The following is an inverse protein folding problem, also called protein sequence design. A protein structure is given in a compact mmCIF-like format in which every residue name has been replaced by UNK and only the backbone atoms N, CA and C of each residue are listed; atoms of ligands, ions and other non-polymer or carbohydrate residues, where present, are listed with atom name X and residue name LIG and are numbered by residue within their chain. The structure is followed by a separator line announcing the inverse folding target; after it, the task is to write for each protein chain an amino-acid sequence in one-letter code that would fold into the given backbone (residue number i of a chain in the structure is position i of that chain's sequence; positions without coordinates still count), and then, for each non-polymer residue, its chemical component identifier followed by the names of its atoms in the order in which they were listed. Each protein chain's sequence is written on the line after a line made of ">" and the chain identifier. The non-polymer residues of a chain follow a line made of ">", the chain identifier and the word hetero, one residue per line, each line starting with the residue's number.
data_IF_897212179761
#
_entry.id   IF_897212179761
#
_cell.length_a   1.000
_cell.length_b   1.000
_cell.length_c   1.000
_cell.angle_alpha   90.00
_cell.angle_beta   90.00
_cell.angle_gamma   90.00
#
_symmetry.space_group_name_H-M   'P 1'
#
loop_
_entity.id
_entity.type
_entity.pdbx_description
1 polymer ?
#
# COMPACT_ATOMS: atom_id res chain seq x y z
N UNK A 1 39.46 -44.30 -6.77
CA UNK A 1 38.60 -43.20 -6.46
C UNK A 1 38.96 -42.55 -8.19
N UNK A 2 37.52 -42.20 -8.28
CA UNK A 2 37.41 -41.28 -10.00
C UNK A 2 36.61 -39.57 -9.06
N UNK A 3 37.07 -39.08 -9.78
CA UNK A 3 36.42 -37.82 -9.68
C UNK A 3 35.05 -38.06 -9.51
N UNK A 4 34.05 -37.21 -8.79
CA UNK A 4 32.84 -37.17 -9.07
C UNK A 4 32.36 -36.61 -10.20
N UNK A 5 31.21 -36.93 -11.22
CA UNK A 5 30.97 -36.72 -12.16
C UNK A 5 29.23 -35.94 -12.21
N UNK A 6 28.97 -35.48 -12.48
CA UNK A 6 27.30 -34.68 -13.23
C UNK A 6 26.79 -35.78 -13.92
N UNK A 7 25.38 -36.31 -13.25
CA UNK A 7 24.64 -37.67 -13.64
C UNK A 7 23.21 -36.78 -14.45
N UNK A 8 22.95 -35.58 -14.12
CA UNK A 8 21.58 -35.18 -14.48
C UNK A 8 21.56 -33.45 -13.87
N UNK A 9 21.03 -32.37 -15.02
CA UNK A 9 20.94 -31.16 -14.61
C UNK A 9 20.54 -31.06 -13.33
N UNK A 10 20.60 -29.66 -12.55
CA UNK A 10 20.11 -29.20 -11.54
C UNK A 10 18.80 -28.36 -11.99
N UNK A 11 17.48 -29.11 -11.74
CA UNK A 11 16.82 -27.77 -12.19
C UNK A 11 16.76 -26.29 -11.43
N UNK A 12 16.10 -25.79 -11.97
CA UNK A 12 16.33 -23.91 -11.58
C UNK A 12 15.48 -23.80 -10.41
N UNK A 13 15.27 -23.10 -8.94
CA UNK A 13 14.91 -22.25 -7.88
C UNK A 13 14.47 -21.04 -7.79
N UNK A 14 13.59 -21.62 -7.64
CA UNK A 14 12.48 -19.91 -7.11
C UNK A 14 11.96 -20.39 -5.43
N UNK A 15 12.04 -18.68 -5.04
CA UNK A 15 11.93 -18.72 -3.44
C UNK A 15 11.85 -17.28 -3.18
N UNK A 16 10.89 -16.81 -2.40
CA UNK A 16 10.80 -15.73 -2.19
C UNK A 16 11.85 -15.32 -1.12
N UNK A 17 12.32 -13.99 -1.34
CA UNK A 17 12.89 -13.22 0.18
C UNK A 17 12.05 -13.62 1.42
N UNK A 18 13.21 -14.19 2.28
CA UNK A 18 12.55 -14.09 3.80
C UNK A 18 11.69 -15.54 3.96
N UNK A 19 11.60 -16.46 2.97
CA UNK A 19 10.72 -17.31 3.09
C UNK A 19 11.91 -18.51 3.19
N UNK A 20 11.52 -19.67 3.99
CA UNK A 20 12.47 -20.96 4.07
C UNK A 20 12.90 -21.64 3.10
N UNK A 21 14.05 -21.96 2.82
CA UNK A 21 14.33 -22.96 1.35
C UNK A 21 15.43 -24.26 2.02
N UNK A 22 15.07 -25.32 1.41
CA UNK A 22 15.23 -26.61 1.66
C UNK A 22 14.68 -27.29 2.43
N UNK A 23 15.57 -28.49 3.11
CA UNK A 23 16.79 -28.83 2.26
C UNK A 23 16.53 -29.49 0.68
N UNK A 24 17.41 -29.09 0.15
CA UNK A 24 17.78 -29.12 -1.05
C UNK A 24 18.97 -30.43 -1.26
N UNK A 25 18.89 -31.65 -1.51
CA UNK A 25 20.09 -32.35 -1.70
C UNK A 25 20.69 -32.44 -3.13
N UNK A 26 21.96 -31.93 -2.83
CA UNK A 26 22.67 -32.00 -4.34
C UNK A 26 23.42 -33.18 -4.72
N UNK A 27 23.17 -34.20 -3.51
CA UNK A 27 23.99 -35.69 -4.06
C UNK A 27 23.20 -36.30 -4.79
N UNK A 28 21.83 -35.92 -5.33
CA UNK A 28 20.82 -36.44 -6.61
C UNK A 28 21.46 -36.22 -7.73
N UNK A 29 22.13 -35.14 -8.15
CA UNK A 29 22.52 -34.83 -8.92
C UNK A 29 23.91 -35.36 -9.80
N UNK A 30 24.80 -35.77 -8.66
CA UNK A 30 26.18 -36.41 -8.94
C UNK A 30 26.80 -37.52 -8.35
N UNK A 31 27.73 -38.79 -9.16
CA UNK A 31 27.81 -40.10 -8.96
C UNK A 31 29.18 -39.80 -8.23
N UNK A 32 29.79 -40.21 -7.68
CA UNK A 32 30.97 -41.18 -7.37
C UNK A 32 31.20 -42.49 -7.38
N UNK A 33 32.17 -43.11 -7.70
CA UNK A 33 32.15 -45.00 -8.26
C UNK A 33 32.45 -44.95 -6.51
N UNK A 34 33.31 -44.56 -5.32
CA UNK A 34 33.19 -44.90 -3.88
C UNK A 34 32.55 -44.40 -3.24
N UNK A 35 30.79 -44.19 -3.48
CA UNK A 35 30.02 -43.50 -2.80
C UNK A 35 29.96 -42.04 -3.00
N UNK A 36 29.23 -40.88 -1.92
CA UNK A 36 28.93 -39.89 -1.81
C UNK A 36 29.85 -39.16 -0.90
N UNK A 37 29.81 -40.55 -0.04
CA UNK A 37 30.61 -39.86 1.44
C UNK A 37 31.86 -39.00 1.88
N UNK A 38 32.99 -39.25 0.89
CA UNK A 38 33.99 -38.06 0.93
C UNK A 38 33.96 -37.03 -0.48
N UNK A 39 32.50 -36.67 -0.67
CA UNK A 39 32.40 -35.87 -1.39
C UNK A 39 31.79 -34.36 -0.91
N UNK A 40 33.31 -33.30 -0.62
CA UNK A 40 32.38 -32.13 -0.15
C UNK A 40 32.14 -30.94 -1.30
N UNK A 41 31.06 -30.19 -1.20
CA UNK A 41 30.13 -29.24 -1.53
C UNK A 41 30.35 -27.86 -1.46
N UNK A 42 30.44 -27.27 -2.45
CA UNK A 42 30.50 -25.98 -2.33
C UNK A 42 29.77 -25.39 -3.09
N UNK A 43 29.34 -23.83 -2.91
CA UNK A 43 28.51 -23.20 -3.83
C UNK A 43 28.74 -21.45 -3.85
N UNK A 44 28.75 -20.96 -4.79
CA UNK A 44 29.29 -19.50 -5.68
C UNK A 44 28.31 -19.16 -6.52
N UNK A 45 28.25 -17.65 -6.96
CA UNK A 45 27.80 -17.45 -7.76
C UNK A 45 28.84 -17.70 -9.33
N UNK A 46 28.12 -17.54 -10.21
CA UNK A 46 28.90 -17.01 -11.95
C UNK A 46 29.84 -15.98 -11.91
N UNK A 47 29.94 -15.32 -10.72
CA UNK A 47 30.39 -13.85 -10.54
C UNK A 47 31.24 -13.97 -9.92
N UNK A 48 32.10 -15.16 -9.40
CA UNK A 48 32.95 -15.98 -8.13
C UNK A 48 32.44 -15.16 -7.03
N UNK A 49 31.20 -14.57 -6.30
CA UNK A 49 31.12 -14.33 -5.59
C UNK A 49 30.41 -15.45 -4.65
N UNK A 50 30.16 -15.03 -3.13
CA UNK A 50 29.25 -15.75 -2.03
C UNK A 50 27.58 -15.85 -2.78
N UNK A 51 26.89 -16.96 -2.41
CA UNK A 51 25.96 -17.05 -2.28
C UNK A 51 24.72 -15.72 -1.73
N UNK A 52 23.81 -15.16 -2.05
CA UNK A 52 22.86 -14.43 -1.98
C UNK A 52 22.58 -14.52 0.02
N UNK A 53 23.10 -13.42 0.53
CA UNK A 53 23.49 -13.86 2.09
C UNK A 53 21.45 -14.07 2.56
N UNK A 54 22.08 -15.21 3.52
CA UNK A 54 20.59 -15.90 4.00
C UNK A 54 21.03 -16.86 3.50
N UNK A 55 21.38 -17.86 2.26
CA UNK A 55 21.81 -18.61 1.51
C UNK A 55 22.82 -19.57 1.91
N UNK A 56 23.00 -21.15 2.40
CA UNK A 56 24.29 -21.90 2.83
C UNK A 56 24.45 -22.72 1.89
N UNK A 57 25.23 -23.30 1.45
CA UNK A 57 25.28 -24.75 1.18
C UNK A 57 26.55 -25.84 2.20
N UNK A 58 25.88 -26.38 2.69
CA UNK A 58 26.43 -27.35 3.52
C UNK A 58 28.08 -28.29 2.85
N UNK A 59 28.59 -28.29 3.19
CA UNK A 59 29.89 -29.55 2.61
C UNK A 59 29.28 -31.00 2.02
N UNK A 60 27.99 -31.36 3.31
CA UNK A 60 27.45 -32.87 3.02
C UNK A 60 26.70 -32.28 2.02
N UNK A 61 26.55 -31.27 0.98
CA UNK A 61 25.60 -30.82 -0.17
C UNK A 61 24.36 -30.65 0.02
N UNK A 62 23.70 -29.88 1.22
CA UNK A 62 22.56 -29.40 1.32
C UNK A 62 22.07 -28.12 1.00
N UNK A 63 21.98 -27.25 0.46
CA UNK A 63 21.67 -26.06 0.34
C UNK A 63 20.11 -25.54 0.87
N UNK A 64 20.27 -24.77 1.68
CA UNK A 64 19.25 -24.55 2.60
C UNK A 64 19.24 -22.77 2.93
N UNK A 65 18.56 -22.34 3.35
CA UNK A 65 18.43 -21.18 4.38
C UNK A 65 17.15 -20.33 4.21
N UNK A 66 17.65 -18.88 4.62
CA UNK A 66 16.60 -17.56 4.46
C UNK A 66 17.04 -16.71 3.79
N UNK A 67 16.87 -16.48 2.50
CA UNK A 67 17.38 -15.21 1.69
C UNK A 67 17.04 -13.84 2.38
N UNK A 68 18.11 -13.07 2.54
CA UNK A 68 17.49 -11.81 3.00
C UNK A 68 17.13 -11.04 2.38
N UNK A 69 16.25 -9.87 3.13
CA UNK A 69 15.71 -8.56 1.93
C UNK A 69 16.76 -8.19 1.51
N UNK A 70 16.11 -7.65 0.05
CA UNK A 70 17.77 -6.92 -0.86
C UNK A 70 18.34 -7.79 -1.69
N UNK A 71 18.30 -8.87 -1.72
CA UNK A 71 18.40 -9.97 -2.47
C UNK A 71 17.72 -10.58 -3.73
N UNK A 72 16.30 -9.83 -4.21
CA UNK A 72 15.62 -10.15 -4.80
C UNK A 72 16.43 -10.12 -6.20
N UNK A 73 16.49 -11.14 -7.27
CA UNK A 73 16.76 -11.45 -8.72
C UNK A 73 17.18 -12.76 -9.26
N UNK A 74 17.97 -12.67 -10.62
CA UNK A 74 18.73 -14.07 -11.04
C UNK A 74 19.47 -14.18 -10.32
N UNK A 75 20.02 -15.14 -10.06
CA UNK A 75 21.26 -15.26 -9.54
C UNK A 75 21.62 -16.50 -10.05
N UNK A 76 22.98 -16.73 -10.57
CA UNK A 76 23.39 -18.14 -11.42
C UNK A 76 24.33 -18.74 -10.88
N UNK A 77 23.99 -19.82 -10.23
CA UNK A 77 24.82 -20.73 -9.27
C UNK A 77 25.42 -21.50 -9.28
N UNK A 78 27.00 -21.75 -8.90
CA UNK A 78 27.74 -22.55 -9.53
C UNK A 78 28.15 -23.67 -8.34
N UNK A 79 27.47 -25.01 -8.44
CA UNK A 79 28.01 -26.04 -7.54
C UNK A 79 29.27 -26.42 -8.08
N UNK A 80 30.17 -26.82 -6.78
CA UNK A 80 31.47 -27.78 -7.02
C UNK A 80 31.48 -29.20 -6.30
N UNK A 81 31.43 -29.81 -6.69
CA UNK A 81 31.97 -31.55 -5.73
C UNK A 81 33.31 -32.13 -5.54
N UNK A 82 33.78 -32.21 -5.30
CA UNK A 82 34.97 -32.04 -4.91
C UNK A 82 35.33 -33.49 -4.16
N UNK A 83 36.36 -34.27 -4.49
CA UNK A 83 36.91 -35.31 -3.93
C UNK A 83 38.15 -35.61 -3.76
N UNK A 84 39.31 -36.64 -3.34
CA UNK A 84 40.84 -36.61 -3.79
C UNK A 84 41.13 -36.84 -4.91
N UNK A 85 40.44 -37.33 -5.78
CA UNK A 85 40.68 -37.66 -7.45
C UNK A 85 40.07 -36.62 -8.38
N UNK A 86 39.51 -35.28 -7.93
CA UNK A 86 39.27 -34.48 -8.55
C UNK A 86 38.10 -33.21 -8.38
N UNK A 87 37.59 -32.71 -9.74
CA UNK A 87 36.10 -31.83 -8.78
C UNK A 87 35.17 -32.10 -10.02
N UNK A 88 33.50 -32.08 -10.06
CA UNK A 88 32.70 -31.37 -10.89
C UNK A 88 32.02 -30.18 -10.83
N UNK A 89 31.30 -30.02 -11.95
CA UNK A 89 30.61 -28.55 -11.38
C UNK A 89 29.58 -28.66 -12.65
N UNK A 90 27.86 -27.91 -11.42
CA UNK A 90 27.12 -28.07 -12.65
C UNK A 90 26.65 -26.98 -12.19
N UNK A 91 26.14 -25.63 -13.11
CA UNK A 91 25.49 -24.42 -13.06
C UNK A 91 23.83 -24.93 -13.00
N UNK A 92 23.29 -23.81 -12.33
CA UNK A 92 21.77 -23.60 -12.19
C UNK A 92 20.79 -22.02 -11.92
N UNK A 93 20.19 -21.84 -12.42
CA UNK A 93 19.50 -20.54 -12.01
C UNK A 93 18.68 -20.83 -10.85
N UNK A 94 18.87 -19.93 -9.90
CA UNK A 94 18.27 -19.47 -8.66
C UNK A 94 17.69 -17.82 -8.94
N UNK A 95 16.10 -17.84 -8.82
CA UNK A 95 15.53 -17.16 -8.55
C UNK A 95 14.86 -16.41 -7.25
N UNK A 96 15.67 -15.36 -6.49
CA UNK A 96 15.03 -14.97 -5.14
C UNK A 96 13.84 -13.97 -6.09
N UNK A 97 12.97 -13.86 -5.77
CA UNK A 97 11.29 -13.11 -5.98
C UNK A 97 11.54 -12.39 -4.74
N UNK A 98 11.06 -11.12 -4.79
CA UNK A 98 10.94 -10.12 -3.42
C UNK A 98 10.14 -10.52 -2.40
N UNK A 99 10.25 -10.09 -1.48
CA UNK A 99 8.66 -10.60 -0.58
C UNK A 99 7.79 -9.37 -0.98
N UNK A 100 7.07 -9.94 -1.17
CA UNK A 100 5.35 -9.11 -1.66
C UNK A 100 5.56 -8.55 -0.10
N UNK A 101 6.13 -7.59 0.29
CA UNK A 101 6.21 -6.54 1.34
C UNK A 101 5.18 -5.73 0.75
N UNK A 102 4.36 -5.33 1.64
CA UNK A 102 3.52 -4.42 1.83
C UNK A 102 4.11 -2.74 1.58
N UNK A 103 5.70 -2.64 1.32
CA UNK A 103 6.24 -2.19 0.88
C UNK A 103 5.52 -0.76 0.32
N UNK A 104 5.57 0.29 0.52
CA UNK A 104 5.02 1.21 -0.44
C UNK A 104 5.75 1.63 -1.86
N UNK A 105 7.24 0.91 -1.38
CA UNK A 105 8.37 1.65 -1.96
C UNK A 105 8.36 0.43 -3.69
N UNK A 106 7.85 -0.46 -3.12
CA UNK A 106 7.53 -1.58 -4.64
C UNK A 106 6.37 -1.24 -5.57
N UNK A 107 5.53 -0.92 -4.94
CA UNK A 107 4.15 -0.59 -5.40
C UNK A 107 4.43 0.88 -6.17
N UNK A 108 5.58 2.07 -5.50
CA UNK A 108 5.65 3.12 -6.37
C UNK A 108 6.97 3.06 -7.42
N UNK A 109 7.50 2.15 -7.37
CA UNK A 109 8.42 1.89 -8.43
C UNK A 109 7.46 0.93 -9.44
N UNK A 110 6.42 0.09 -9.13
CA UNK A 110 5.85 -0.20 -10.25
C UNK A 110 5.26 0.80 -11.22
N UNK A 111 4.23 1.49 -10.00
CA UNK A 111 3.58 2.63 -10.77
C UNK A 111 4.07 3.53 -11.71
N UNK A 112 5.46 3.65 -10.77
CA UNK A 112 6.00 4.58 -12.00
C UNK A 112 6.99 4.12 -13.45
N UNK A 113 7.03 2.93 -13.70
CA UNK A 113 7.28 1.93 -14.83
C UNK A 113 6.03 2.47 -15.35
N UNK A 114 4.92 1.76 -15.23
CA UNK A 114 3.66 1.91 -15.77
C UNK A 114 3.35 3.18 -16.18
N UNK A 115 3.75 4.25 -15.63
CA UNK A 115 3.37 5.24 -16.32
C UNK A 115 4.37 5.43 -17.18
N UNK A 116 5.52 5.49 -17.27
CA UNK A 116 6.64 5.19 -18.14
C UNK A 116 6.30 4.71 -19.26
N UNK A 117 6.00 3.46 -19.65
CA UNK A 117 5.37 2.55 -20.05
C UNK A 117 4.59 3.39 -21.37
N UNK A 118 3.51 3.97 -20.45
CA UNK A 118 2.19 4.68 -21.10
C UNK A 118 2.43 5.88 -21.87
N UNK A 119 3.76 6.37 -21.24
CA UNK A 119 4.06 7.81 -21.94
C UNK A 119 4.65 7.72 -22.84
N UNK A 120 5.47 6.17 -23.56
CA UNK A 120 6.59 5.95 -24.39
C UNK A 120 5.83 4.86 -25.41
N UNK A 121 4.14 4.54 -24.81
CA UNK A 121 3.53 4.08 -25.97
C UNK A 121 4.59 2.35 -26.21
N UNK A 122 4.87 1.97 -24.68
CA UNK A 122 6.12 0.96 -24.58
C UNK A 122 4.83 -0.55 -24.14
N UNK A 123 5.00 -1.45 -23.82
CA UNK A 123 4.23 -2.21 -23.39
C UNK A 123 4.24 -1.86 -21.63
N UNK A 124 3.10 -2.46 -20.75
CA UNK A 124 3.27 -2.58 -19.86
C UNK A 124 3.99 -3.44 -18.66
N UNK A 125 4.29 -3.17 -17.93
CA UNK A 125 5.25 -4.31 -16.82
C UNK A 125 3.75 -5.33 -16.99
N UNK A 126 4.34 -6.62 -16.80
CA UNK A 126 3.79 -8.06 -15.95
C UNK A 126 3.43 -7.23 -14.89
N UNK A 127 1.99 -7.47 -14.36
CA UNK A 127 1.10 -7.17 -13.04
C UNK A 127 0.82 -8.25 -12.16
N UNK A 128 1.22 -9.37 -12.74
CA UNK A 128 0.66 -11.03 -12.24
C UNK A 128 0.92 -11.08 -10.85
N UNK A 129 2.23 -10.50 -10.43
CA UNK A 129 2.27 -10.98 -8.88
C UNK A 129 1.51 -9.74 -8.32
N UNK A 130 1.26 -8.32 -8.65
CA UNK A 130 0.61 -7.19 -7.96
C UNK A 130 -0.86 -7.62 -7.87
N UNK A 131 -1.41 -8.76 -8.83
CA UNK A 131 -2.97 -9.22 -8.86
C UNK A 131 -3.00 -10.50 -8.32
N UNK A 132 -1.93 -11.39 -7.72
CA UNK A 132 -1.89 -12.55 -7.66
C UNK A 132 -1.84 -12.11 -5.70
N UNK A 133 -1.48 -11.16 -5.34
CA UNK A 133 -1.35 -10.82 -3.75
C UNK A 133 -2.28 -10.50 -3.18
N UNK A 134 -2.43 -10.53 -1.87
CA UNK A 134 -3.73 -10.50 -0.91
C UNK A 134 -3.92 -9.06 -0.90
N UNK A 135 -5.32 -9.28 -0.79
CA UNK A 135 -5.87 -7.68 -0.23
C UNK A 135 -5.38 -6.75 0.55
N UNK A 136 -4.70 -5.79 0.82
CA UNK A 136 -4.28 -5.12 1.68
C UNK A 136 -5.32 -4.14 2.12
N UNK A 137 -5.28 -3.59 3.43
CA UNK A 137 -6.28 -2.21 4.04
C UNK A 137 -6.30 -1.47 2.98
N UNK A 138 -4.94 -1.11 2.32
CA UNK A 138 -4.38 -0.02 1.22
C UNK A 138 -5.65 0.08 0.17
N UNK A 139 -5.74 -1.41 -0.27
CA UNK A 139 -6.83 -1.86 -1.52
C UNK A 139 -8.30 -1.34 -0.98
N UNK A 140 -8.67 -2.30 0.03
CA UNK A 140 -9.89 -1.64 0.48
C UNK A 140 -10.25 0.20 0.78
N UNK A 141 -8.88 0.89 1.39
CA UNK A 141 -9.20 1.98 1.00
C UNK A 141 -9.23 2.66 0.41
N UNK A 142 -8.71 2.40 -0.95
CA UNK A 142 -8.23 2.82 -2.38
C UNK A 142 -10.18 2.67 -2.97
N UNK A 143 -10.81 1.63 -2.53
CA UNK A 143 -12.15 1.38 -2.93
C UNK A 143 -13.41 2.13 -1.99
N UNK A 144 -12.91 2.52 -0.59
CA UNK A 144 -14.14 3.21 0.22
C UNK A 144 -13.73 4.35 0.00
N UNK A 145 -12.59 4.93 -0.57
CA UNK A 145 -12.38 6.81 -1.33
C UNK A 145 -13.55 6.72 -2.60
N UNK A 146 -13.59 5.45 -3.32
CA UNK A 146 -14.88 5.74 -4.15
C UNK A 146 -16.25 5.49 -3.99
N UNK A 147 -16.20 5.19 -3.01
CA UNK A 147 -17.89 5.00 -2.67
C UNK A 147 -17.86 6.00 -1.10
N UNK A 148 -17.26 6.67 -0.80
CA UNK A 148 -17.36 7.53 0.31
C UNK A 148 -18.62 7.75 0.66
N UNK A 149 -19.50 7.73 2.01
CA UNK A 149 -20.14 8.67 2.14
C UNK A 149 -19.97 9.62 3.46
N UNK A 150 -21.19 10.75 3.60
CA UNK A 150 -21.48 11.27 4.93
C UNK A 150 -22.73 11.05 5.72
N UNK A 151 -22.59 10.93 6.57
CA UNK A 151 -24.45 11.21 7.34
C UNK A 151 -23.29 12.25 8.48
N UNK A 152 -24.40 12.99 8.54
CA UNK A 152 -24.32 13.99 9.51
C UNK A 152 -25.46 14.29 10.21
N UNK A 153 -25.72 13.69 12.09
CA UNK A 153 -26.99 13.60 12.36
C UNK A 153 -26.76 14.93 13.17
N UNK A 154 -27.96 15.24 13.69
CA UNK A 154 -28.39 16.41 14.59
C UNK A 154 -28.46 15.24 16.25
N UNK A 155 -27.48 15.44 16.73
CA UNK A 155 -27.43 14.45 18.39
C UNK A 155 -28.36 14.42 18.97
N UNK A 156 -28.88 15.61 18.87
CA UNK A 156 -30.25 15.94 20.14
C UNK A 156 -31.48 15.79 19.41
N UNK A 157 -31.27 15.63 18.29
CA UNK A 157 -32.72 14.68 17.50
C UNK A 157 -32.58 13.19 17.19
N UNK A 158 -33.51 13.21 18.09
CA UNK A 158 -33.88 11.56 18.07
C UNK A 158 -35.35 10.88 17.03
N UNK A 159 -35.80 11.65 15.93
CA UNK A 159 -36.11 11.45 15.62
C UNK A 159 -35.80 10.57 14.25
N UNK A 160 -36.53 9.72 13.89
CA UNK A 160 -36.11 8.83 12.66
C UNK A 160 -35.77 9.45 11.34
N UNK A 161 -34.84 9.18 10.33
CA UNK A 161 -34.48 9.97 9.08
C UNK A 161 -35.58 10.09 8.37
N UNK A 162 -36.20 11.12 8.15
CA UNK A 162 -37.75 11.61 7.32
C UNK A 162 -37.35 11.56 5.97
N UNK A 163 -38.39 12.17 5.22
CA UNK A 163 -38.52 12.20 3.61
C UNK A 163 -37.06 12.35 2.93
N UNK A 164 -36.88 12.08 2.26
CA UNK A 164 -35.58 12.17 1.39
C UNK A 164 -35.40 13.64 0.52
N UNK A 165 -34.80 14.88 0.81
CA UNK A 165 -35.01 16.06 0.10
C UNK A 165 -33.79 16.67 -0.27
N UNK A 166 -33.70 16.63 -1.56
CA UNK A 166 -32.20 16.66 -2.16
C UNK A 166 -32.15 18.59 -1.34
N UNK A 167 -30.75 18.55 -1.37
CA UNK A 167 -30.33 19.84 -0.89
C UNK A 167 -29.17 20.53 -1.32
N UNK A 168 -29.24 21.65 -2.28
CA UNK A 168 -28.13 22.26 -3.01
C UNK A 168 -27.62 23.46 -2.42
N UNK A 169 -26.37 23.29 -1.99
CA UNK A 169 -24.79 23.76 -1.28
C UNK A 169 -24.03 24.32 -2.38
N UNK A 170 -23.89 25.82 -1.63
CA UNK A 170 -23.01 26.68 -2.20
C UNK A 170 -21.49 25.65 -2.61
N UNK A 171 -20.83 25.47 -3.81
CA UNK A 171 -19.48 24.84 -3.35
C UNK A 171 -19.61 23.99 -3.20
N UNK A 172 -20.73 22.86 -2.98
CA UNK A 172 -20.70 21.29 -3.48
C UNK A 172 -20.05 20.69 -4.97
N UNK A 173 -19.53 19.61 -5.10
CA UNK A 173 -19.17 18.96 -6.19
C UNK A 173 -20.68 18.69 -7.19
N UNK A 174 -20.32 18.46 -8.10
CA UNK A 174 -21.41 18.09 -9.07
C UNK A 174 -21.22 16.66 -8.80
N UNK A 175 -20.71 16.05 -8.63
CA UNK A 175 -20.35 14.47 -8.69
C UNK A 175 -21.30 14.03 -7.13
N UNK A 176 -21.60 14.52 -5.91
CA UNK A 176 -22.32 14.25 -4.77
C UNK A 176 -23.90 14.76 -5.18
N UNK A 177 -24.98 14.12 -4.40
CA UNK A 177 -25.78 14.92 -4.22
C UNK A 177 -25.73 14.82 -2.46
N UNK A 178 -26.40 16.08 -1.91
CA UNK A 178 -26.43 15.96 -0.95
C UNK A 178 -28.13 16.43 -0.21
N UNK A 179 -28.68 15.18 0.81
CA UNK A 179 -29.78 14.84 0.72
C UNK A 179 -30.19 15.46 2.30
N UNK A 180 -31.47 16.27 2.83
CA UNK A 180 -31.71 16.56 3.93
C UNK A 180 -32.70 15.29 4.54
N UNK A 181 -32.71 14.79 5.30
CA UNK A 181 -33.76 13.98 6.42
C UNK A 181 -34.16 14.12 7.64
N UNK A 182 -34.57 16.20 7.58
CA UNK A 182 -34.64 16.28 8.85
C UNK A 182 -33.64 15.94 10.30
N UNK A 183 -33.59 14.87 10.81
CA UNK A 183 -32.43 14.59 11.55
C UNK A 183 -31.00 14.40 11.12
N UNK A 184 -30.83 14.14 9.79
CA UNK A 184 -29.40 14.26 9.30
C UNK A 184 -29.52 14.76 7.83
N UNK A 185 -28.36 14.89 7.62
CA UNK A 185 -27.70 15.40 6.42
C UNK A 185 -26.83 14.37 5.61
N UNK A 186 -27.15 13.91 4.87
CA UNK A 186 -26.35 13.00 3.65
C UNK A 186 -25.94 13.33 2.10
N UNK A 187 -24.38 13.06 2.46
CA UNK A 187 -23.90 13.30 1.32
C UNK A 187 -23.61 12.26 0.78
N UNK A 188 -23.91 12.18 -0.58
CA UNK A 188 -24.07 11.15 -1.35
C UNK A 188 -23.08 10.57 -2.70
N UNK A 189 -22.59 9.50 -3.20
CA UNK A 189 -21.77 9.82 -4.65
C UNK A 189 -23.11 9.59 -5.54
N UNK A 190 -22.99 10.62 -6.90
CA UNK A 190 -24.27 10.19 -7.61
C UNK A 190 -23.81 8.94 -8.75
N UNK A 191 -22.88 9.09 -9.11
CA UNK A 191 -22.70 7.58 -9.86
C UNK A 191 -21.41 7.14 -9.05
N UNK A 192 -21.67 5.84 -8.32
CA UNK A 192 -20.47 4.84 -7.35
C UNK A 192 -19.54 4.25 -8.23
N UNK A 193 -19.59 4.32 -10.05
CA UNK A 193 -18.74 3.65 -10.47
C UNK A 193 -17.67 4.95 -11.45
N UNK A 194 -18.20 6.35 -11.31
CA UNK A 194 -17.48 7.28 -11.51
C UNK A 194 -15.92 7.71 -11.77
N UNK A 195 -15.15 7.17 -13.14
CA UNK A 195 -14.22 7.35 -13.22
C UNK A 195 -13.42 8.92 -13.64
N UNK A 196 -14.62 9.82 -13.10
CA UNK A 196 -13.95 11.21 -13.14
C UNK A 196 -14.29 11.96 -11.67
N UNK A 197 -14.86 11.09 -10.70
CA UNK A 197 -15.18 11.50 -9.40
C UNK A 197 -13.74 10.97 -8.92
N UNK A 198 -13.11 12.71 -8.47
CA UNK A 198 -11.90 12.06 -6.90
C UNK A 198 -12.31 12.05 -5.62
N UNK A 199 -11.46 11.77 -4.97
CA UNK A 199 -11.40 12.01 -3.49
C UNK A 199 -11.90 13.40 -3.25
N UNK A 200 -11.43 14.70 -3.79
CA UNK A 200 -11.51 15.88 -3.48
C UNK A 200 -12.77 16.22 -3.29
N UNK A 201 -13.43 16.02 -4.51
CA UNK A 201 -15.12 16.14 -4.90
C UNK A 201 -15.95 16.15 -3.60
N UNK A 202 -15.54 14.49 -3.15
CA UNK A 202 -15.82 13.92 -1.39
C UNK A 202 -15.71 15.07 -0.68
N UNK A 203 -14.09 15.62 -0.35
CA UNK A 203 -13.85 16.48 0.58
C UNK A 203 -14.46 17.83 0.43
N UNK A 204 -14.95 18.57 -0.71
CA UNK A 204 -15.44 19.65 -1.16
C UNK A 204 -17.02 19.31 -1.08
N UNK A 205 -17.49 19.03 -0.71
CA UNK A 205 -19.08 18.69 -0.58
C UNK A 205 -18.83 18.09 1.09
N UNK A 206 -18.45 17.90 1.31
CA UNK A 206 -18.29 17.81 2.96
C UNK A 206 -17.74 19.20 3.35
N UNK A 207 -17.03 19.63 3.08
CA UNK A 207 -16.73 21.20 3.81
C UNK A 207 -18.05 21.88 3.22
N UNK A 208 -18.99 22.25 1.78
CA UNK A 208 -20.37 23.08 2.08
C UNK A 208 -21.31 22.49 2.72
N UNK A 209 -21.55 20.85 3.31
CA UNK A 209 -22.53 20.39 4.33
C UNK A 209 -22.16 20.63 6.01
N UNK A 210 -20.86 21.25 6.20
CA UNK A 210 -20.24 21.57 7.32
C UNK A 210 -20.76 23.15 7.34
N UNK A 211 -20.10 23.56 6.51
CA UNK A 211 -20.78 25.17 6.54
C UNK A 211 -23.01 25.30 6.16
N UNK A 212 -23.33 24.47 5.84
CA UNK A 212 -24.65 24.20 6.35
C UNK A 212 -25.80 24.20 7.60
N UNK A 213 -24.74 22.82 7.84
CA UNK A 213 -24.56 22.37 10.04
C UNK A 213 -24.26 23.38 10.67
N UNK A 214 -23.42 24.55 10.31
CA UNK A 214 -23.11 25.49 11.27
C UNK A 214 -23.76 26.35 10.75
N UNK A 215 -24.61 26.89 9.81
CA UNK A 215 -25.45 27.85 10.04
C UNK A 215 -26.96 27.00 10.85
N UNK A 216 -27.35 25.72 10.70
CA UNK A 216 -28.24 25.03 11.44
C UNK A 216 -27.84 25.20 13.08
N UNK A 217 -26.57 25.02 13.57
CA UNK A 217 -26.20 25.78 15.10
C UNK A 217 -26.41 23.75 15.48
N UNK A 218 -26.09 22.79 14.67
CA UNK A 218 -26.37 21.78 15.34
C UNK A 218 -24.67 21.24 16.32
N UNK A 219 -25.49 20.60 17.47
CA UNK A 219 -24.07 19.71 17.75
C UNK A 219 -24.41 18.27 17.17
N UNK A 220 -23.09 17.80 16.37
CA UNK A 220 -23.37 16.52 15.49
C UNK A 220 -22.31 15.34 16.43
N UNK A 221 -23.09 13.91 15.20
CA UNK A 221 -22.57 12.79 14.66
C UNK A 221 -22.01 12.56 13.34
N UNK A 222 -21.36 12.15 13.35
CA UNK A 222 -20.49 12.07 11.97
C UNK A 222 -20.30 10.16 11.49
N UNK A 223 -21.18 9.90 10.97
CA UNK A 223 -20.85 8.33 10.35
C UNK A 223 -20.81 8.40 8.87
N UNK A 224 -19.70 7.34 8.18
CA UNK A 224 -19.48 7.38 7.04
C UNK A 224 -17.68 7.58 7.22
N UNK A 225 -16.98 7.85 6.06
CA UNK A 225 -15.84 7.61 5.46
C UNK A 225 -14.97 8.46 6.12
N UNK A 226 -13.98 8.07 7.16
CA UNK A 226 -13.11 8.69 7.69
C UNK A 226 -12.22 9.44 7.24
N UNK A 227 -12.02 10.01 6.16
CA UNK A 227 -11.39 11.05 5.73
C UNK A 227 -12.30 12.43 5.79
N UNK A 228 -13.99 11.61 5.07
CA UNK A 228 -14.55 12.72 5.23
C UNK A 228 -15.32 13.04 6.78
N UNK A 229 -15.19 12.50 7.65
CA UNK A 229 -15.07 12.73 9.00
C UNK A 229 -13.99 13.44 9.91
N UNK A 230 -13.12 13.41 9.26
CA UNK A 230 -11.24 14.33 9.81
C UNK A 230 -12.15 15.52 8.97
N UNK A 231 -12.25 15.63 7.68
CA UNK A 231 -12.56 17.22 6.81
C UNK A 231 -13.84 17.74 7.41
N UNK A 232 -14.55 16.99 7.94
CA UNK A 232 -15.87 17.81 8.59
C UNK A 232 -15.74 18.80 9.80
N UNK A 233 -15.06 17.33 10.85
CA UNK A 233 -14.10 18.00 11.99
C UNK A 233 -13.45 19.43 12.03
N UNK A 234 -12.62 19.23 10.54
CA UNK A 234 -11.72 20.22 10.65
C UNK A 234 -12.68 21.86 10.17
N UNK A 235 -13.50 21.24 9.26
CA UNK A 235 -14.02 22.91 8.73
C UNK A 235 -15.33 23.33 10.16
N UNK A 236 -15.80 22.47 10.87
CA UNK A 236 -16.04 23.21 11.98
C UNK A 236 -15.45 23.43 12.87
N UNK A 237 -14.28 23.12 12.93
CA UNK A 237 -13.50 23.81 14.07
C UNK A 237 -13.08 25.37 13.45
N UNK A 238 -12.72 25.38 12.10
CA UNK A 238 -12.31 26.51 10.98
C UNK A 238 -13.40 27.59 11.36
N UNK A 239 -14.59 27.23 11.11
CA UNK A 239 -15.90 27.92 11.17
C UNK A 239 -15.93 28.16 12.75
N UNK A 240 -16.29 27.52 13.68
CA UNK A 240 -15.63 27.77 15.19
C UNK A 240 -14.63 29.03 15.13
N UNK A 241 -13.82 28.88 14.93
CA UNK A 241 -12.73 30.34 15.13
C UNK A 241 -13.30 31.86 14.30
N UNK A 242 -13.39 31.74 13.32
CA UNK A 242 -13.79 32.36 12.17
C UNK A 242 -15.16 33.24 12.59
N UNK A 243 -16.12 32.32 13.57
CA UNK A 243 -17.73 33.29 13.83
C UNK A 243 -17.30 33.27 15.77
N UNK A 244 -16.34 33.16 16.18
CA UNK A 244 -16.57 32.64 17.82
C UNK A 244 -17.20 31.56 18.21
N UNK A 245 -17.83 30.54 17.30
CA UNK A 245 -18.87 29.69 18.18
C UNK A 245 -18.54 28.64 17.77
N UNK A 246 -18.09 27.44 18.75
CA UNK A 246 -17.78 25.67 18.23
C UNK A 246 -18.74 25.30 18.08
N UNK A 247 -19.38 24.46 17.48
CA UNK A 247 -19.89 23.15 17.53
C UNK A 247 -19.36 21.77 18.06
N UNK A 248 -20.27 21.47 18.89
CA UNK A 248 -19.87 19.80 19.00
C UNK A 248 -19.74 18.80 18.50
N UNK A 249 -18.45 17.90 18.22
CA UNK A 249 -18.81 16.74 17.40
C UNK A 249 -18.59 15.94 18.35
N UNK A 250 -19.24 14.91 18.69
CA UNK A 250 -19.62 14.03 19.87
C UNK A 250 -18.81 12.80 20.12
N UNK A 251 -18.80 12.19 18.37
CA UNK A 251 -18.38 11.13 18.19
C UNK A 251 -16.87 11.01 17.46
N UNK A 252 -16.52 12.24 17.55
CA UNK A 252 -14.94 12.41 16.85
C UNK A 252 -13.98 12.64 18.01
N UNK A 253 -13.18 11.86 17.84
CA UNK A 253 -11.51 11.82 18.91
C UNK A 253 -10.35 11.87 17.77
N UNK A 254 -9.95 13.54 17.98
CA UNK A 254 -8.96 13.76 16.80
C UNK A 254 -7.46 13.26 16.59
N UNK A 255 -7.19 13.01 16.15
CA UNK A 255 -5.56 12.08 16.12
C UNK A 255 -4.67 13.45 16.20
N UNK A 256 -3.42 13.64 16.83
CA UNK A 256 -2.55 14.60 16.83
C UNK A 256 -1.81 14.82 15.47
N UNK A 257 -1.86 13.96 14.45
CA UNK A 257 -2.18 14.77 13.13
C UNK A 257 -3.31 15.32 12.39
N UNK A 258 -4.47 14.99 13.12
CA UNK A 258 -5.45 15.97 12.72
C UNK A 258 -5.55 17.67 13.27
N UNK A 259 -5.26 17.32 14.47
CA UNK A 259 -4.86 18.98 15.54
C UNK A 259 -3.28 19.64 14.50
N UNK A 260 -2.35 18.94 14.15
CA UNK A 260 -1.27 19.73 13.55
C UNK A 260 -2.01 20.08 12.39
N UNK A 261 -2.61 19.22 11.62
CA UNK A 261 -3.49 20.05 9.64
C UNK A 261 -3.89 21.49 9.94
N UNK A 262 -5.15 20.83 10.98
CA UNK A 262 -5.61 22.06 11.22
C UNK A 262 -5.12 23.58 11.95
N UNK A 263 -4.23 23.33 12.73
CA UNK A 263 -3.14 24.24 13.21
C UNK A 263 -2.30 25.55 11.94
N UNK A 264 -1.83 23.88 11.42
CA UNK A 264 -1.29 24.52 10.03
C UNK A 264 -1.84 25.47 9.40
N UNK A 265 -3.29 24.63 8.86
CA UNK A 265 -4.03 25.62 8.37
C UNK A 265 -4.91 27.10 8.39
N UNK A 266 -5.03 26.97 9.86
CA UNK A 266 -5.58 28.07 10.38
C UNK A 266 -4.10 29.22 10.60
N UNK A 267 -2.69 28.68 10.06
CA UNK A 267 -1.41 29.87 10.41
C UNK A 267 -1.45 30.43 9.24
N UNK A 268 -1.36 29.15 7.96
CA UNK A 268 -1.81 29.66 6.50
C UNK A 268 -2.91 30.79 6.31
N UNK A 269 -3.95 30.85 7.10
CA UNK A 269 -5.01 31.86 7.21
C UNK A 269 -4.80 33.26 7.52
N UNK A 270 -3.74 33.13 8.28
CA UNK A 270 -4.43 34.12 9.13
C UNK A 270 -2.62 34.74 8.48
N UNK A 271 -1.43 34.23 8.14
CA UNK A 271 -0.80 35.24 7.04
C UNK A 271 -1.24 35.51 6.03
N UNK A 272 -2.16 35.06 5.40
CA UNK A 272 -2.99 35.76 4.11
C UNK A 272 -3.85 36.45 4.67
N UNK A 273 -4.28 37.00 5.50
CA UNK A 273 -5.41 37.58 6.00
C UNK A 273 -4.23 39.10 6.46
N UNK A 274 -3.01 38.93 6.80
CA UNK A 274 -2.40 39.80 6.96
C UNK A 274 -1.41 40.49 5.32
N UNK A 275 -1.59 40.01 4.90
CA UNK A 275 -1.22 40.76 3.77
C UNK A 275 -1.97 40.69 2.49
N UNK A 276 -3.46 41.27 2.73
CA UNK A 276 -3.86 42.38 2.22
C UNK A 276 -3.89 43.57 2.60
N UNK A 277 -3.29 44.32 1.92
CA UNK A 277 -3.03 45.62 2.56
C UNK A 277 -4.34 46.37 2.89
N UNK A 278 -4.29 46.79 3.77
CA UNK A 278 -5.87 48.33 4.28
C UNK A 278 -5.72 49.20 2.60
N UNK A 279 -6.64 49.00 2.00
CA UNK A 279 -6.87 49.86 1.07
C UNK A 279 -7.93 50.97 1.92
N UNK A 280 -7.40 52.13 1.69
CA UNK A 280 -7.89 53.71 2.20
C UNK A 280 -9.32 53.90 1.67
#
# INVERSE_FOLDING_TARGET
>A
MEAPINIKPIPAQVINEQASYGAFDLKEFFQATDGMENVQFSAELSSGTALPKGLICTADGILTGIPAKGTEGLHEVIITATNAAGTARATFTFTIKPTISTDIGYIDKLKAQVWQALGQNQPIPELQELLDRAVSPLDIYYLLERWGTLTVYDAFNLDPPGVKTELKLAGQSQHFHVYDRGSCLVAVPKDLFSLTRTLEDGLQTVRAMMREIYQRGWTVELVGFDKYRRVAWNELQHLGDKYSKHLDVINYNPSLQDVQLYSAQATLMNMNVSSTPMDE
#
